data_IF_380010805452
#
_entry.id   IF_380010805452
#
_cell.length_a   1.000
_cell.length_b   1.000
_cell.length_c   1.000
_cell.angle_alpha   90.00
_cell.angle_beta   90.00
_cell.angle_gamma   90.00
#
_symmetry.space_group_name_H-M   'P 1'
#
loop_
_entity.id
_entity.type
_entity.pdbx_description
1 polymer ?
#
# COMPACT_ATOMS: atom_id res chain seq x y z
N UNK A 1 32.93 -21.24 34.68
CA UNK A 1 33.08 -20.45 34.05
C UNK A 1 31.52 -19.73 33.46
N UNK A 2 31.00 -19.21 33.25
CA UNK A 2 29.69 -19.37 32.88
C UNK A 2 29.34 -18.39 31.55
N UNK A 3 29.46 -18.12 30.32
CA UNK A 3 29.17 -17.24 29.03
C UNK A 3 27.81 -16.41 28.98
N UNK A 4 28.14 -15.77 29.61
CA UNK A 4 26.78 -14.85 29.43
C UNK A 4 26.77 -14.52 28.09
N UNK A 5 26.20 -14.89 27.16
CA UNK A 5 25.58 -14.57 25.86
C UNK A 5 24.34 -13.31 25.94
N UNK A 6 25.29 -12.27 25.58
CA UNK A 6 24.74 -11.10 26.14
C UNK A 6 23.80 -11.32 24.08
N UNK A 7 22.97 -11.37 24.14
CA UNK A 7 22.27 -11.36 23.00
C UNK A 7 21.69 -9.74 22.57
N UNK A 8 22.47 -9.13 21.84
CA UNK A 8 22.20 -8.08 21.15
C UNK A 8 20.75 -8.44 19.96
N UNK A 9 19.96 -7.67 20.62
CA UNK A 9 18.97 -7.47 20.54
C UNK A 9 19.52 -6.52 18.74
N UNK A 10 19.03 -7.17 17.65
CA UNK A 10 19.40 -6.29 16.58
C UNK A 10 18.40 -5.26 16.60
N UNK A 11 18.68 -3.97 15.52
CA UNK A 11 17.73 -2.99 15.98
C UNK A 11 16.30 -2.88 15.02
N UNK A 12 15.51 -3.07 15.63
CA UNK A 12 13.91 -3.02 15.14
C UNK A 12 14.01 -2.27 13.75
N UNK A 13 14.21 -2.26 12.59
CA UNK A 13 13.08 -1.43 11.86
C UNK A 13 12.09 -0.67 11.70
N UNK A 14 11.25 -1.23 12.39
CA UNK A 14 9.65 -0.88 12.77
C UNK A 14 10.11 0.34 13.93
N UNK A 15 11.30 -0.02 15.22
CA UNK A 15 11.18 1.12 15.86
C UNK A 15 11.91 2.37 15.69
N UNK A 16 11.70 3.24 15.06
CA UNK A 16 12.43 4.38 14.85
C UNK A 16 12.01 5.26 16.05
N UNK A 17 13.16 5.50 16.81
CA UNK A 17 13.84 6.65 18.13
C UNK A 17 14.13 7.39 17.17
N UNK A 18 13.25 8.36 16.54
CA UNK A 18 13.95 9.84 16.26
C UNK A 18 12.96 10.61 16.86
N UNK A 19 13.30 12.02 17.24
CA UNK A 19 12.97 13.27 17.42
C UNK A 19 11.74 13.59 17.00
N UNK A 20 11.48 13.40 15.73
CA UNK A 20 10.51 13.74 15.16
C UNK A 20 9.15 12.87 14.73
N UNK A 21 8.24 12.44 16.01
CA UNK A 21 6.94 11.56 15.46
C UNK A 21 6.15 11.80 14.63
N UNK A 22 5.67 10.68 13.91
CA UNK A 22 4.62 10.72 13.24
C UNK A 22 5.04 10.48 11.59
N UNK A 23 4.39 10.68 10.54
CA UNK A 23 3.71 10.59 9.29
C UNK A 23 5.31 11.28 8.69
N UNK A 24 5.56 12.62 9.30
CA UNK A 24 6.84 12.86 8.55
C UNK A 24 7.96 12.61 8.98
N UNK A 25 8.51 11.78 9.67
CA UNK A 25 9.37 11.40 10.22
C UNK A 25 9.47 9.69 9.48
N UNK A 26 8.19 9.57 8.94
CA UNK A 26 8.26 8.30 8.41
C UNK A 26 8.49 8.78 7.07
N UNK A 27 7.58 9.55 6.16
CA UNK A 27 8.22 10.43 4.86
C UNK A 27 9.32 10.95 4.63
N UNK A 28 10.35 11.58 5.63
CA UNK A 28 11.49 11.77 5.54
C UNK A 28 12.15 10.59 5.62
N UNK A 29 12.22 9.33 6.09
CA UNK A 29 12.71 8.33 6.40
C UNK A 29 13.67 7.91 5.26
N UNK A 30 15.40 7.80 5.48
CA UNK A 30 16.20 7.50 3.98
C UNK A 30 16.67 5.67 4.54
N UNK A 31 15.38 4.84 5.06
CA UNK A 31 15.73 3.64 4.83
C UNK A 31 14.80 3.30 4.05
N UNK A 32 15.77 2.58 3.25
CA UNK A 32 15.34 1.49 2.09
C UNK A 32 13.93 0.59 1.89
N UNK A 33 13.45 0.24 3.07
CA UNK A 33 12.86 -1.37 3.78
C UNK A 33 11.68 -0.34 4.13
N UNK A 34 11.75 0.89 4.39
CA UNK A 34 10.62 1.57 4.86
C UNK A 34 9.71 2.26 3.71
N UNK A 35 10.75 2.78 2.46
CA UNK A 35 10.45 3.27 1.18
C UNK A 35 9.90 2.16 0.30
N UNK A 36 10.02 0.78 0.42
CA UNK A 36 10.00 -0.06 -0.15
C UNK A 36 8.41 -0.21 -0.02
N UNK A 37 8.30 -0.34 1.96
CA UNK A 37 6.52 -0.23 2.48
C UNK A 37 5.74 0.50 2.09
N UNK A 38 6.16 1.86 1.74
CA UNK A 38 5.21 3.09 1.33
C UNK A 38 5.04 2.70 0.02
N UNK A 39 5.97 2.86 -1.49
CA UNK A 39 5.53 2.00 -2.26
C UNK A 39 4.71 1.05 -2.48
N UNK A 40 5.23 -0.09 -1.86
CA UNK A 40 4.12 -1.52 -1.78
C UNK A 40 2.34 -1.03 -1.46
N UNK A 41 2.20 -0.38 -0.60
CA UNK A 41 0.71 -0.14 0.12
C UNK A 41 0.18 1.15 -0.96
N UNK A 42 0.90 1.77 -1.29
CA UNK A 42 1.25 3.13 -2.33
C UNK A 42 0.26 2.23 -3.89
N UNK A 43 1.37 1.35 -3.92
CA UNK A 43 0.76 0.51 -5.04
C UNK A 43 -0.65 -0.26 -5.07
N UNK A 44 -0.14 -1.10 -3.76
CA UNK A 44 -1.73 -1.97 -3.50
C UNK A 44 -3.21 -1.15 -3.63
N UNK A 45 -3.07 0.23 -2.93
CA UNK A 45 -4.29 1.03 -3.06
C UNK A 45 -4.80 1.39 -4.73
N UNK A 46 -3.87 1.62 -5.71
CA UNK A 46 -3.89 1.87 -6.93
C UNK A 46 -4.49 0.79 -7.45
N UNK A 47 -3.98 -0.20 -7.54
CA UNK A 47 -4.21 -1.60 -7.49
C UNK A 47 -5.69 -2.33 -7.87
N UNK A 48 -6.00 -2.04 -6.25
CA UNK A 48 -7.07 -2.35 -5.63
C UNK A 48 -8.21 -1.59 -6.61
N UNK A 49 -7.88 -0.02 -6.40
CA UNK A 49 -8.61 0.78 -7.29
C UNK A 49 -8.80 0.41 -8.23
N UNK A 50 -7.93 -0.13 -9.63
CA UNK A 50 -7.75 -0.29 -10.72
C UNK A 50 -8.97 -1.76 -10.83
N UNK A 51 -8.61 -2.29 -10.09
CA UNK A 51 -9.11 -3.83 -10.07
C UNK A 51 -10.90 -3.68 -9.56
N UNK A 52 -11.33 -3.21 -8.92
CA UNK A 52 -12.81 -2.79 -8.81
C UNK A 52 -13.39 -1.96 -10.29
N UNK A 53 -12.21 -0.85 -10.87
CA UNK A 53 -12.99 -0.64 -11.74
C UNK A 53 -12.74 -1.37 -13.09
N UNK A 54 -12.03 -2.36 -13.21
CA UNK A 54 -12.18 -3.78 -14.21
C UNK A 54 -13.53 -4.41 -13.77
N UNK A 55 -13.70 -4.97 -12.87
CA UNK A 55 -14.78 -5.86 -12.50
C UNK A 55 -16.05 -5.00 -12.53
N UNK A 56 -15.97 -3.72 -12.35
CA UNK A 56 -17.53 -2.97 -12.94
C UNK A 56 -18.06 -2.81 -14.09
N UNK A 57 -16.73 -2.47 -14.77
CA UNK A 57 -16.62 -3.46 -16.64
C UNK A 57 -17.17 -4.21 -16.78
N UNK A 58 -16.48 -5.63 -16.05
CA UNK A 58 -16.72 -6.96 -16.18
C UNK A 58 -18.61 -6.85 -15.79
N UNK A 59 -19.11 -6.65 -14.81
CA UNK A 59 -20.55 -6.75 -14.25
C UNK A 59 -21.65 -6.26 -15.38
N UNK A 60 -21.38 -4.94 -15.99
CA UNK A 60 -21.51 -4.37 -17.07
C UNK A 60 -22.01 -4.83 -18.36
N UNK A 61 -20.55 -5.63 -18.79
CA UNK A 61 -20.99 -6.84 -19.88
C UNK A 61 -22.12 -8.34 -19.63
N UNK A 62 -22.09 -8.62 -18.08
CA UNK A 62 -22.31 -9.63 -18.18
C UNK A 62 -23.74 -10.01 -18.27
N UNK A 63 -24.79 -8.71 -17.93
CA UNK A 63 -25.87 -8.32 -18.23
C UNK A 63 -26.75 -7.71 -19.31
N UNK A 64 -26.95 -7.98 -20.52
CA UNK A 64 -27.28 -7.28 -21.58
C UNK A 64 -28.26 -6.15 -21.29
N UNK A 65 -27.97 -4.56 -21.26
CA UNK A 65 -28.93 -3.71 -20.74
C UNK A 65 -27.83 -2.40 -19.91
N UNK A 66 -27.75 -1.59 -20.08
CA UNK A 66 -27.27 -0.33 -19.46
C UNK A 66 -27.90 -0.17 -17.77
N UNK A 67 -27.02 -0.64 -16.65
CA UNK A 67 -27.74 -0.75 -15.58
C UNK A 67 -26.99 0.09 -14.72
N UNK A 68 -25.54 0.01 -14.63
CA UNK A 68 -24.74 0.88 -13.81
C UNK A 68 -24.06 1.77 -14.59
N UNK A 69 -23.62 2.02 -15.72
CA UNK A 69 -22.85 3.10 -15.99
C UNK A 69 -23.02 3.46 -17.70
N UNK A 70 -23.57 4.64 -17.90
CA UNK A 70 -24.44 4.77 -19.76
C UNK A 70 -22.94 5.15 -20.44
N UNK A 71 -23.10 4.81 -21.26
CA UNK A 71 -22.06 4.36 -22.69
C UNK A 71 -21.09 5.85 -22.42
N UNK A 72 -21.44 7.33 -22.02
CA UNK A 72 -20.13 8.23 -21.71
C UNK A 72 -19.10 7.51 -20.68
N UNK A 73 -19.65 7.53 -19.27
CA UNK A 73 -19.08 6.73 -18.65
C UNK A 73 -18.18 5.30 -18.68
N UNK A 74 -18.60 4.69 -19.50
CA UNK A 74 -17.83 3.87 -19.90
C UNK A 74 -16.45 3.93 -20.60
N UNK A 75 -17.00 5.01 -21.42
CA UNK A 75 -15.56 5.58 -22.33
C UNK A 75 -14.65 6.19 -21.88
N UNK A 76 -15.06 6.41 -20.37
CA UNK A 76 -14.34 7.70 -19.71
C UNK A 76 -13.15 6.75 -18.93
N UNK A 77 -13.54 5.57 -18.38
CA UNK A 77 -13.04 4.90 -17.90
C UNK A 77 -11.75 3.93 -18.21
#
# INVERSE_FOLDING_TARGET
MAENTEHKHEPNYLEYRSKHKGLMGWLTSTDHKRIGLMYFYGMMTFFLSGVVMGILMKLELISPGEQLMGAQTYNAL
#
